data_IF_707098487723
#
_entry.id   IF_707098487723
#
_cell.length_a   1.000
_cell.length_b   1.000
_cell.length_c   1.000
_cell.angle_alpha   90.00
_cell.angle_beta   90.00
_cell.angle_gamma   90.00
#
_symmetry.space_group_name_H-M   'P 1'
#
loop_
_entity.id
_entity.type
_entity.pdbx_description
1 polymer ?
#
# COMPACT_ATOMS: atom_id res chain seq x y z
N UNK A 1 9.34 -16.01 6.46
CA UNK A 1 8.67 -16.75 6.16
C UNK A 1 6.73 -16.24 6.81
N UNK A 2 7.00 -15.12 7.65
CA UNK A 2 5.78 -14.79 8.42
C UNK A 2 5.56 -13.38 7.34
N UNK A 3 6.31 -12.74 6.45
CA UNK A 3 5.92 -11.55 5.77
C UNK A 3 5.31 -12.33 4.71
N UNK A 4 5.96 -12.90 3.70
CA UNK A 4 4.86 -13.83 2.87
C UNK A 4 3.68 -14.12 3.10
N UNK A 5 2.97 -14.38 4.30
CA UNK A 5 1.67 -15.60 4.42
C UNK A 5 1.26 -13.81 4.85
N UNK A 6 1.66 -13.26 5.61
CA UNK A 6 0.59 -11.93 5.47
C UNK A 6 0.26 -10.82 4.68
N UNK A 7 1.51 -10.78 3.51
CA UNK A 7 1.16 -10.26 2.00
C UNK A 7 0.08 -10.85 1.14
N UNK A 8 -0.12 -12.35 1.48
CA UNK A 8 -0.96 -13.43 0.52
C UNK A 8 -2.12 -12.93 1.17
N UNK A 9 -2.54 -12.99 2.73
CA UNK A 9 -3.38 -12.79 3.66
C UNK A 9 -4.14 -11.42 3.51
N UNK A 10 -3.67 -10.09 3.27
CA UNK A 10 -3.76 -8.86 2.64
C UNK A 10 -3.98 -8.50 1.28
N UNK A 11 -3.56 -9.18 0.09
CA UNK A 11 -3.99 -9.52 -1.03
C UNK A 11 -5.75 -10.19 -1.05
N UNK A 12 -5.79 -11.10 -0.39
CA UNK A 12 -7.00 -11.84 -0.25
C UNK A 12 -8.19 -10.83 0.68
N UNK A 13 -7.43 -10.57 1.72
CA UNK A 13 -8.74 -9.91 2.61
C UNK A 13 -9.14 -8.25 1.78
N UNK A 14 -10.83 -8.08 1.50
CA UNK A 14 -10.95 -6.89 0.58
C UNK A 14 -12.67 -7.03 0.73
N UNK A 15 -12.64 -5.55 0.88
CA UNK A 15 -14.92 -5.26 0.19
C UNK A 15 -15.02 -6.05 -0.78
N UNK A 16 -14.40 -6.38 -1.46
CA UNK A 16 -14.40 -7.60 -2.59
C UNK A 16 -14.13 -8.94 -2.54
N UNK A 17 -15.24 -9.76 -2.59
CA UNK A 17 -14.72 -11.09 -2.35
C UNK A 17 -14.57 -11.56 -3.77
N UNK A 18 -13.05 -11.09 -3.54
CA UNK A 18 -12.12 -12.25 -4.65
C UNK A 18 -11.68 -13.40 -4.28
N UNK A 19 -12.33 -14.55 -4.37
CA UNK A 19 -11.61 -15.79 -4.07
C UNK A 19 -10.13 -15.91 -4.58
N UNK A 20 -9.73 -17.26 -4.30
CA UNK A 20 -8.04 -17.47 -4.83
C UNK A 20 -8.60 -17.70 -5.92
N UNK A 21 -9.17 -18.55 -6.27
CA UNK A 21 -9.50 -18.55 -7.70
C UNK A 21 -9.74 -17.77 -9.03
N UNK A 22 -10.46 -16.39 -8.51
CA UNK A 22 -10.32 -15.40 -9.33
C UNK A 22 -8.70 -14.75 -9.09
N UNK A 23 -8.45 -15.02 -8.33
CA UNK A 23 -7.08 -13.90 -8.48
C UNK A 23 -6.12 -14.52 -9.04
N UNK A 24 -6.05 -16.29 -9.38
CA UNK A 24 -5.34 -16.63 -10.30
C UNK A 24 -5.66 -16.50 -11.93
N UNK A 25 -6.88 -16.72 -12.09
CA UNK A 25 -7.54 -16.41 -13.18
C UNK A 25 -7.68 -14.77 -13.34
N UNK A 26 -7.64 -13.66 -12.92
CA UNK A 26 -6.81 -12.04 -13.55
C UNK A 26 -5.33 -12.29 -13.52
N UNK A 27 -4.77 -13.09 -12.59
CA UNK A 27 -3.29 -13.47 -13.04
C UNK A 27 -2.74 -13.83 -14.86
N UNK A 28 -3.12 -14.97 -14.77
CA UNK A 28 -3.29 -15.62 -16.20
C UNK A 28 -4.02 -14.77 -17.43
N UNK A 29 -4.93 -14.26 -16.84
CA UNK A 29 -5.83 -13.09 -18.02
C UNK A 29 -4.87 -12.32 -18.39
N UNK A 30 -3.85 -12.04 -17.37
CA UNK A 30 -2.86 -10.64 -17.63
C UNK A 30 -2.04 -11.51 -18.62
N UNK A 31 -1.54 -12.49 -18.20
CA UNK A 31 -0.54 -13.15 -19.47
C UNK A 31 -0.54 -14.25 -20.86
N UNK A 32 -2.20 -13.48 -21.26
CA UNK A 32 -2.14 -13.94 -22.42
C UNK A 32 -2.60 -15.26 -22.22
N UNK A 33 -2.73 -16.19 -22.02
CA UNK A 33 -2.72 -17.47 -21.62
C UNK A 33 -3.78 -17.82 -21.61
N UNK A 34 -5.36 -17.18 -21.37
CA UNK A 34 -7.10 -18.07 -20.81
C UNK A 34 -8.02 -17.31 -21.28
N UNK A 35 -8.36 -17.53 -22.28
CA UNK A 35 -10.00 -17.59 -23.38
C UNK A 35 -11.11 -18.07 -22.56
N UNK A 36 -11.60 -17.16 -21.70
CA UNK A 36 -13.35 -17.38 -21.30
C UNK A 36 -13.28 -17.96 -19.89
N UNK A 37 -12.82 -16.84 -19.34
CA UNK A 37 -14.66 -16.38 -18.35
C UNK A 37 -14.54 -15.36 -18.08
N UNK A 38 -16.46 -15.03 -18.12
CA UNK A 38 -17.06 -14.08 -18.74
C UNK A 38 -16.80 -12.47 -17.78
N UNK A 39 -16.86 -11.82 -18.81
CA UNK A 39 -16.18 -10.77 -19.08
C UNK A 39 -16.53 -9.47 -18.11
N UNK A 40 -17.65 -9.02 -17.79
CA UNK A 40 -18.45 -7.81 -16.96
C UNK A 40 -17.45 -8.07 -15.54
N UNK A 41 -18.02 -9.16 -14.72
CA UNK A 41 -17.80 -9.08 -13.10
C UNK A 41 -16.05 -9.29 -12.90
N UNK A 42 -16.08 -9.84 -13.93
CA UNK A 42 -13.96 -10.08 -13.36
C UNK A 42 -13.76 -8.57 -14.05
N UNK A 43 -13.80 -7.91 -14.94
CA UNK A 43 -12.83 -6.16 -15.24
C UNK A 43 -13.26 -5.61 -14.04
N UNK A 44 -14.40 -5.47 -13.25
CA UNK A 44 -13.90 -4.26 -12.25
C UNK A 44 -12.71 -4.81 -10.42
N UNK A 45 -13.02 -6.52 -10.39
CA UNK A 45 -12.37 -7.05 -9.69
C UNK A 45 -10.61 -6.99 -10.38
N UNK A 46 -10.53 -7.08 -11.33
CA UNK A 46 -9.10 -6.67 -11.81
C UNK A 46 -8.54 -5.54 -11.66
N UNK A 47 -9.06 -4.52 -12.14
CA UNK A 47 -9.03 -3.26 -11.42
C UNK A 47 -8.65 -2.85 -10.29
N UNK A 48 -9.62 -3.31 -9.37
CA UNK A 48 -9.29 -3.34 -7.88
C UNK A 48 -7.95 -3.79 -7.68
N UNK A 49 -8.10 -4.48 -7.81
CA UNK A 49 -6.79 -5.67 -7.37
C UNK A 49 -5.29 -5.25 -8.21
N UNK A 50 -5.28 -4.62 -8.94
CA UNK A 50 -4.10 -4.09 -9.70
C UNK A 50 -3.94 -2.84 -9.40
N UNK A 51 -4.83 -1.54 -9.38
CA UNK A 51 -5.02 -0.46 -9.03
C UNK A 51 -4.56 -0.01 -7.26
N UNK A 52 -5.03 -0.92 -6.80
CA UNK A 52 -5.52 -0.27 -5.58
C UNK A 52 -4.91 -1.46 -4.70
N UNK A 53 -5.47 -2.96 -4.47
CA UNK A 53 -4.60 -4.10 -3.52
C UNK A 53 -3.52 -3.97 -3.76
N UNK A 54 -2.29 -4.32 -5.17
CA UNK A 54 -1.20 -4.86 -4.98
C UNK A 54 -0.24 -3.94 -4.85
N UNK A 55 -0.66 -2.17 -5.02
CA UNK A 55 0.11 -1.27 -5.42
C UNK A 55 0.29 -0.98 -3.33
N UNK A 56 -0.78 -1.08 -2.65
CA UNK A 56 -1.05 -1.14 -1.68
C UNK A 56 -0.43 -1.52 -0.71
N UNK A 57 -0.68 -3.02 -0.88
CA UNK A 57 0.08 -4.04 -0.09
C UNK A 57 1.93 -3.81 -0.24
N UNK A 58 2.21 -3.38 -1.38
CA UNK A 58 4.07 -3.35 -1.94
C UNK A 58 4.16 -2.11 -0.84
N UNK A 59 3.77 -1.27 -0.57
CA UNK A 59 3.61 0.30 0.06
C UNK A 59 3.75 -0.17 1.27
N UNK A 60 2.74 -1.40 1.73
CA UNK A 60 2.77 -1.41 3.15
C UNK A 60 4.18 -1.85 3.90
N UNK A 61 4.29 -3.10 3.06
CA UNK A 61 5.71 -3.62 2.96
C UNK A 61 7.35 -2.67 2.91
N UNK A 62 7.60 -2.16 1.79
CA UNK A 62 8.19 -0.69 1.86
C UNK A 62 8.28 0.47 2.99
N UNK A 63 6.90 0.32 3.54
CA UNK A 63 7.21 1.76 4.70
C UNK A 63 7.54 0.94 5.51
N UNK A 64 7.04 0.10 6.43
CA UNK A 64 6.75 -0.82 7.61
C UNK A 64 9.01 -0.91 7.43
N UNK A 65 9.47 -1.27 6.36
CA UNK A 65 10.98 -1.64 6.50
C UNK A 65 11.59 -0.72 6.88
N UNK A 66 10.97 0.45 6.33
CA UNK A 66 11.94 1.79 6.11
C UNK A 66 11.60 2.71 7.88
N UNK A 67 10.56 2.24 7.92
CA UNK A 67 9.96 2.62 9.40
C UNK A 67 11.21 1.83 10.57
N UNK A 68 11.17 0.75 10.63
CA UNK A 68 12.26 -0.53 11.04
C UNK A 68 13.28 -0.16 11.20
N UNK A 69 14.10 0.12 9.70
CA UNK A 69 15.29 0.94 10.16
C UNK A 69 15.51 2.29 10.69
N UNK A 70 14.72 3.23 10.61
CA UNK A 70 14.67 4.39 10.64
C UNK A 70 14.93 3.82 12.40
N UNK A 71 14.14 3.34 13.03
CA UNK A 71 13.94 3.27 14.05
C UNK A 71 15.36 2.57 14.57
N UNK A 72 15.79 0.98 13.83
CA UNK A 72 17.07 0.59 14.93
C UNK A 72 18.11 1.89 14.44
N UNK A 73 18.08 2.29 13.33
CA UNK A 73 19.47 3.14 13.50
C UNK A 73 19.16 4.47 14.78
N UNK A 74 17.98 5.12 15.14
CA UNK A 74 17.60 5.86 16.08
C UNK A 74 18.39 5.09 17.44
N UNK A 75 17.36 3.95 17.60
CA UNK A 75 17.95 3.40 18.86
C UNK A 75 19.45 3.41 19.00
N UNK A 76 20.33 2.96 18.22
CA UNK A 76 21.61 2.48 17.78
C UNK A 76 22.38 3.61 18.38
N UNK A 77 21.82 5.03 17.63
CA UNK A 77 22.53 6.42 17.93
C UNK A 77 22.79 7.05 19.12
N UNK A 78 20.92 6.86 19.41
CA UNK A 78 20.96 7.33 21.21
C UNK A 78 21.61 6.22 22.27
N UNK A 79 21.83 5.10 21.96
CA UNK A 79 21.93 3.84 22.27
C UNK A 79 20.75 3.78 23.38
N UNK A 80 20.10 3.85 23.07
CA UNK A 80 18.45 4.32 24.22
C UNK A 80 16.71 3.34 23.48
N UNK A 81 16.84 2.11 23.62
CA UNK A 81 15.95 1.27 23.07
C UNK A 81 14.50 2.06 23.25
N UNK A 82 14.23 3.16 23.79
CA UNK A 82 12.95 3.80 23.49
C UNK A 82 12.80 5.07 22.85
N UNK A 83 14.21 5.33 22.71
CA UNK A 83 13.99 6.30 21.37
C UNK A 83 13.42 6.34 20.13
N UNK A 84 12.66 6.80 19.30
CA UNK A 84 11.69 6.66 18.41
C UNK A 84 12.48 8.05 17.40
N UNK A 85 12.00 7.53 16.58
CA UNK A 85 12.36 8.56 14.99
C UNK A 85 12.04 9.84 15.07
N UNK A 86 10.77 10.15 15.74
CA UNK A 86 9.65 11.35 16.00
C UNK A 86 10.17 12.19 16.28
N UNK A 87 11.28 12.26 17.28
CA UNK A 87 12.14 13.18 18.42
C UNK A 87 12.51 14.44 17.24
N UNK A 88 13.40 13.51 16.19
CA UNK A 88 14.19 14.52 15.37
C UNK A 88 12.83 15.46 14.73
N UNK A 89 11.98 15.69 14.81
CA UNK A 89 11.32 16.22 13.78
C UNK A 89 10.57 16.91 12.46
N UNK A 90 10.95 15.59 12.16
CA UNK A 90 10.68 15.18 10.78
C UNK A 90 9.13 14.87 10.22
N UNK A 91 8.31 14.25 11.60
CA UNK A 91 6.73 13.76 11.45
C UNK A 91 6.51 15.32 11.41
N UNK A 92 6.64 16.56 12.33
CA UNK A 92 5.76 17.68 12.32
C UNK A 92 6.02 18.51 10.96
N UNK A 93 7.05 18.39 10.43
CA UNK A 93 7.54 18.96 8.95
C UNK A 93 6.77 18.06 7.65
N UNK A 94 6.62 16.93 8.12
CA UNK A 94 5.50 16.36 6.89
C UNK A 94 4.33 16.75 7.06
N UNK A 95 3.84 17.23 8.29
CA UNK A 95 2.44 17.08 8.64
C UNK A 95 1.95 18.39 8.28
N UNK A 96 3.12 19.82 8.32
CA UNK A 96 3.13 21.04 8.12
C UNK A 96 3.16 20.76 6.65
N UNK A 97 3.99 20.35 5.90
CA UNK A 97 3.81 20.25 4.65
C UNK A 97 2.70 20.14 3.53
N UNK A 98 2.32 18.35 4.45
CA UNK A 98 0.51 18.13 3.65
C UNK A 98 -0.91 18.93 4.16
N UNK A 99 -0.26 20.10 5.22
CA UNK A 99 -1.06 20.81 5.30
C UNK A 99 -1.50 22.04 5.02
N UNK A 100 0.08 22.48 4.34
CA UNK A 100 0.19 23.45 3.75
C UNK A 100 -0.52 23.06 1.89
N UNK A 101 -0.02 21.81 1.27
CA UNK A 101 0.19 21.45 0.29
C UNK A 101 -1.88 21.49 0.41
N UNK A 102 -2.41 20.70 1.11
CA UNK A 102 -4.05 20.62 0.89
C UNK A 102 -4.58 21.89 0.90
N UNK A 103 -3.90 22.91 1.77
CA UNK A 103 -4.69 24.31 1.87
C UNK A 103 -4.68 24.82 0.30
N UNK A 104 -3.08 24.62 -0.15
CA UNK A 104 -3.03 25.36 -1.51
C UNK A 104 -3.43 24.91 -2.53
N UNK A 105 -3.57 23.88 -2.48
CA UNK A 105 -3.79 22.50 -4.01
C UNK A 105 -4.93 22.10 -4.05
N UNK A 106 -5.81 21.70 -2.76
CA UNK A 106 -6.95 21.41 -2.75
C UNK A 106 -8.56 21.90 -3.25
N UNK A 107 -8.09 23.33 -3.07
CA UNK A 107 -9.30 24.53 -3.66
C UNK A 107 -8.89 24.70 -4.88
N UNK A 108 -8.08 24.67 -5.98
CA UNK A 108 -7.82 24.58 -7.08
C UNK A 108 -8.73 23.77 -8.01
N UNK A 109 -9.30 22.57 -7.56
CA UNK A 109 -10.00 21.73 -8.45
C UNK A 109 -11.82 22.17 -8.53
N UNK A 110 -12.07 23.29 -7.77
CA UNK A 110 -13.26 23.92 -8.17
C UNK A 110 -13.78 24.78 -9.57
N UNK A 111 -12.48 24.88 -9.60
CA UNK A 111 -13.04 25.89 -11.37
C UNK A 111 -12.32 25.06 -12.74
N UNK A 112 -13.36 23.40 -12.63
CA UNK A 112 -13.45 22.94 -13.48
C UNK A 112 -14.54 22.54 -13.75
#
# INVERSE_FOLDING_TARGET
MILIAFFFLSLNIGKVSVTFTDMIAILLKKMNLGQGFSADIVAQKQTVFWNVRLPRSILACAVGAALSVAGAVMQTLYRNPLASPDVIGVTQAANLGAGLAIFFFAGSTVLV
#
